data_IF_628971591897
#
_entry.id   IF_628971591897
#
_cell.length_a   1.000
_cell.length_b   1.000
_cell.length_c   1.000
_cell.angle_alpha   90.00
_cell.angle_beta   90.00
_cell.angle_gamma   90.00
#
_symmetry.space_group_name_H-M   'P 1'
#
loop_
_entity.id
_entity.type
_entity.pdbx_description
1 polymer ?
#
# COMPACT_ATOMS: atom_id res chain seq x y z
N UNK A 1 10.92 16.61 15.70
CA UNK A 1 10.23 17.48 15.62
C UNK A 1 10.50 18.91 17.04
N UNK A 2 10.88 18.64 17.88
CA UNK A 2 10.85 20.25 19.02
C UNK A 2 11.97 21.56 17.79
N UNK A 3 12.55 20.77 17.52
CA UNK A 3 13.58 21.61 16.76
C UNK A 3 12.86 23.03 15.64
N UNK A 4 11.16 21.97 15.18
CA UNK A 4 10.60 23.03 13.97
C UNK A 4 9.93 24.54 14.67
N UNK A 5 9.77 24.56 16.16
CA UNK A 5 8.92 25.39 16.71
C UNK A 5 10.02 26.54 17.12
N UNK A 6 11.51 26.67 16.76
CA UNK A 6 12.43 27.74 16.99
C UNK A 6 13.08 28.40 16.07
N UNK A 7 12.71 27.94 14.48
CA UNK A 7 13.44 28.69 13.65
C UNK A 7 13.24 29.62 13.19
N UNK A 8 12.08 31.08 13.68
CA UNK A 8 12.12 32.38 13.08
C UNK A 8 12.41 33.14 14.93
N UNK A 9 11.62 32.50 16.31
CA UNK A 9 11.74 33.17 17.72
C UNK A 9 11.41 31.84 18.75
N UNK A 10 11.84 32.45 19.69
CA UNK A 10 11.32 31.25 20.49
C UNK A 10 9.75 30.92 20.11
N UNK A 11 9.63 29.09 20.53
CA UNK A 11 8.72 28.57 20.13
C UNK A 11 8.40 28.11 21.34
N UNK A 12 6.93 26.83 21.28
CA UNK A 12 6.53 26.12 22.26
C UNK A 12 6.48 24.98 21.34
N UNK A 13 6.63 23.25 22.13
CA UNK A 13 6.75 22.29 21.87
C UNK A 13 5.86 21.65 22.68
N UNK A 14 4.25 21.53 22.02
CA UNK A 14 3.29 20.37 23.24
C UNK A 14 3.66 19.09 22.59
N UNK A 15 3.83 18.32 23.34
CA UNK A 15 4.16 16.76 23.43
C UNK A 15 2.84 15.84 23.93
N UNK A 16 2.29 15.39 23.07
CA UNK A 16 0.81 14.45 23.44
C UNK A 16 1.09 13.26 24.32
N UNK A 17 2.21 13.21 25.12
CA UNK A 17 2.70 11.77 26.07
C UNK A 17 3.57 12.52 26.98
N UNK A 18 3.12 11.30 28.03
CA UNK A 18 4.33 11.73 29.36
C UNK A 18 5.69 11.99 29.21
N UNK A 19 6.27 12.31 30.27
CA UNK A 19 7.83 12.78 30.25
C UNK A 19 8.62 11.44 30.20
N UNK A 20 7.79 10.50 31.36
CA UNK A 20 8.61 9.37 31.21
C UNK A 20 8.66 8.38 30.01
N UNK A 21 7.61 8.07 29.23
CA UNK A 21 7.51 7.53 28.06
C UNK A 21 9.03 8.26 27.38
N UNK A 22 8.33 9.50 27.02
CA UNK A 22 9.37 10.21 26.27
C UNK A 22 11.02 10.05 26.58
N UNK A 23 11.47 9.67 27.97
CA UNK A 23 13.08 9.76 28.17
C UNK A 23 13.15 8.21 28.06
N UNK A 24 12.61 7.37 28.48
CA UNK A 24 12.40 5.96 27.98
C UNK A 24 12.63 5.57 26.15
N UNK A 25 12.35 6.12 25.86
CA UNK A 25 12.47 6.03 24.24
C UNK A 25 13.82 5.74 23.67
N UNK A 26 14.05 5.02 22.76
CA UNK A 26 15.41 4.74 22.02
C UNK A 26 15.80 6.23 21.12
N UNK A 27 17.18 6.79 21.18
CA UNK A 27 17.37 8.15 20.60
C UNK A 27 17.33 7.99 19.05
N UNK A 28 17.49 6.86 18.45
CA UNK A 28 16.87 6.45 17.17
C UNK A 28 16.07 5.85 16.84
N UNK A 29 15.52 6.10 16.03
CA UNK A 29 14.97 5.00 15.31
C UNK A 29 15.26 3.68 14.54
N UNK A 30 14.82 2.46 14.77
CA UNK A 30 15.39 1.24 13.89
C UNK A 30 15.28 1.53 12.54
N UNK A 31 16.36 0.67 11.43
CA UNK A 31 16.01 1.30 10.27
C UNK A 31 15.09 0.58 9.51
N UNK A 32 14.64 1.15 8.29
CA UNK A 32 13.34 0.43 7.75
C UNK A 32 13.68 -0.71 6.84
N UNK A 33 15.32 -1.09 6.48
CA UNK A 33 15.82 -2.36 5.98
C UNK A 33 15.42 -3.01 6.82
N UNK A 34 15.58 -3.20 7.83
CA UNK A 34 15.12 -4.05 9.21
C UNK A 34 13.63 -4.36 9.35
N UNK A 35 13.10 -3.54 8.77
CA UNK A 35 11.66 -3.71 9.56
C UNK A 35 10.52 -4.04 8.50
N UNK A 36 11.14 -3.77 7.02
CA UNK A 36 10.26 -4.41 6.12
C UNK A 36 10.92 -5.57 4.85
N UNK A 37 9.74 -6.34 4.22
CA UNK A 37 10.19 -6.89 3.08
C UNK A 37 10.74 -6.65 2.22
N UNK A 38 12.27 -7.74 2.07
CA UNK A 38 13.26 -7.21 0.94
C UNK A 38 12.86 -7.54 0.02
N UNK A 39 11.64 -7.86 -0.90
CA UNK A 39 11.50 -8.69 -2.02
C UNK A 39 11.58 -7.38 -3.33
N UNK A 40 10.83 -6.46 -2.78
CA UNK A 40 11.20 -5.47 -4.09
C UNK A 40 13.23 -4.87 -4.17
N UNK A 41 13.69 -4.84 -2.93
CA UNK A 41 14.79 -4.62 -2.36
C UNK A 41 16.05 -5.29 -3.83
N UNK A 42 15.74 -6.43 -3.36
CA UNK A 42 15.92 -7.76 -3.87
C UNK A 42 15.95 -7.75 -5.63
N UNK A 43 14.79 -7.61 -5.66
CA UNK A 43 14.02 -7.72 -7.25
C UNK A 43 15.45 -6.35 -7.94
N UNK A 44 15.08 -4.76 -7.11
CA UNK A 44 15.30 -4.28 -7.82
C UNK A 44 17.17 -3.76 -8.06
N UNK A 45 17.62 -4.30 -6.74
CA UNK A 45 19.12 -5.20 -6.59
C UNK A 45 19.85 -5.23 -8.14
N UNK A 46 19.31 -6.74 -8.38
CA UNK A 46 19.23 -7.65 -9.40
C UNK A 46 18.80 -7.28 -10.60
N UNK A 47 17.98 -6.91 -10.83
CA UNK A 47 17.92 -5.83 -11.89
C UNK A 47 18.41 -4.22 -12.53
N UNK A 48 19.25 -4.28 -11.19
CA UNK A 48 20.47 -2.77 -11.39
C UNK A 48 21.68 -3.11 -11.51
N UNK A 49 21.96 -4.25 -11.85
CA UNK A 49 23.47 -5.27 -11.69
C UNK A 49 24.27 -4.96 -10.25
N UNK A 50 23.91 -4.47 -9.03
CA UNK A 50 24.29 -4.08 -7.68
C UNK A 50 24.50 -5.51 -7.48
N UNK A 51 24.84 -6.48 -8.04
CA UNK A 51 25.27 -8.11 -7.19
C UNK A 51 24.06 -8.34 -6.58
N UNK A 52 24.68 -9.39 -5.48
CA UNK A 52 24.00 -10.11 -4.33
C UNK A 52 24.12 -9.27 -3.40
N UNK A 53 22.42 -8.99 -2.73
CA UNK A 53 22.09 -8.23 -1.40
C UNK A 53 23.07 -9.25 -0.56
N UNK A 54 23.72 -9.80 -0.31
CA UNK A 54 24.62 -10.44 1.00
C UNK A 54 25.69 -10.00 0.46
N UNK A 55 26.24 -9.55 -0.49
CA UNK A 55 27.92 -8.99 -0.73
C UNK A 55 27.67 -7.14 -0.59
N UNK A 56 26.36 -7.05 -0.44
CA UNK A 56 26.14 -5.30 -0.29
C UNK A 56 26.45 -4.51 0.61
N UNK A 57 27.36 -3.48 0.57
CA UNK A 57 27.91 -2.87 2.29
C UNK A 57 26.54 -2.37 2.14
N UNK A 58 25.77 -2.92 2.72
CA UNK A 58 24.96 -1.97 3.51
C UNK A 58 26.06 -1.30 5.32
N UNK A 59 25.19 0.11 5.09
CA UNK A 59 25.50 0.90 6.73
C UNK A 59 24.53 0.09 7.70
N UNK A 60 23.59 -0.96 7.82
CA UNK A 60 22.90 -1.93 8.81
C UNK A 60 22.56 -3.09 8.06
N UNK A 61 23.15 -4.13 8.09
CA UNK A 61 22.90 -4.80 6.71
C UNK A 61 21.55 -6.00 7.74
N UNK A 62 20.56 -6.35 6.44
CA UNK A 62 19.62 -7.29 6.68
C UNK A 62 20.23 -8.25 7.13
N UNK A 63 18.86 -8.99 8.18
CA UNK A 63 19.28 -10.11 8.73
C UNK A 63 19.06 -11.42 7.15
N UNK A 64 20.03 -12.32 7.40
CA UNK A 64 19.85 -13.47 6.60
C UNK A 64 18.30 -14.21 6.21
N UNK A 65 17.49 -13.99 7.54
CA UNK A 65 16.11 -14.47 7.57
C UNK A 65 15.18 -13.81 6.07
N UNK A 66 15.60 -12.86 6.29
CA UNK A 66 14.45 -11.87 5.57
C UNK A 66 14.71 -11.50 4.40
N UNK A 67 16.16 -11.67 3.99
CA UNK A 67 16.88 -11.66 2.83
C UNK A 67 16.08 -13.39 1.89
N UNK A 68 16.09 -14.30 2.73
CA UNK A 68 15.78 -15.64 2.75
C UNK A 68 14.54 -15.44 2.12
N UNK A 69 13.72 -14.81 3.13
CA UNK A 69 11.95 -14.97 2.72
C UNK A 69 12.05 -13.86 1.50
N UNK A 70 12.49 -12.94 1.44
CA UNK A 70 12.49 -12.02 0.04
C UNK A 70 12.75 -12.83 -0.94
N UNK A 71 13.69 -13.28 -1.40
CA UNK A 71 13.79 -14.56 -2.44
C UNK A 71 12.85 -15.56 -2.23
N UNK A 72 12.38 -16.40 -1.63
CA UNK A 72 11.56 -17.28 -1.25
C UNK A 72 9.92 -17.08 -1.98
N UNK A 73 9.72 -14.94 -1.48
CA UNK A 73 8.74 -14.95 -2.30
C UNK A 73 8.96 -14.15 -3.77
N UNK A 74 9.77 -13.80 -4.08
CA UNK A 74 10.28 -14.00 -5.59
C UNK A 74 10.26 -15.17 -6.44
N UNK A 75 10.57 -16.23 -5.79
CA UNK A 75 10.89 -17.45 -6.54
C UNK A 75 9.01 -18.03 -6.45
N UNK A 76 8.03 -17.52 -5.55
CA UNK A 76 6.52 -17.60 -5.72
C UNK A 76 6.02 -17.06 -6.82
N UNK A 77 6.27 -15.86 -6.96
CA UNK A 77 5.84 -15.16 -7.34
C UNK A 77 6.36 -15.12 -8.87
N UNK A 78 7.37 -16.19 -9.46
CA UNK A 78 8.29 -16.61 -10.84
C UNK A 78 9.21 -15.23 -10.99
N UNK A 79 9.33 -14.54 -10.41
CA UNK A 79 10.49 -13.35 -10.64
C UNK A 79 11.77 -13.95 -11.06
N UNK A 80 12.05 -15.20 -9.89
CA UNK A 80 13.26 -15.33 -9.98
C UNK A 80 13.42 -16.95 -10.31
N UNK A 81 14.10 -17.82 -10.56
CA UNK A 81 14.51 -19.19 -11.24
C UNK A 81 15.04 -19.38 -9.75
N UNK A 82 15.02 -21.19 -9.99
CA UNK A 82 15.71 -21.73 -8.89
C UNK A 82 17.25 -21.47 -8.21
N UNK A 83 17.27 -20.64 -9.07
CA UNK A 83 18.92 -20.78 -8.70
C UNK A 83 19.37 -18.83 -8.82
N UNK A 84 18.23 -18.11 -8.18
CA UNK A 84 18.18 -17.01 -7.94
C UNK A 84 18.28 -15.80 -9.02
N UNK A 85 18.05 -16.42 -9.95
CA UNK A 85 18.43 -15.37 -11.27
C UNK A 85 16.84 -14.59 -11.79
N UNK A 86 17.61 -13.48 -11.91
CA UNK A 86 15.95 -12.65 -11.95
C UNK A 86 15.38 -13.24 -13.63
N UNK A 87 14.18 -14.17 -13.88
CA UNK A 87 13.32 -14.23 -15.14
C UNK A 87 13.18 -13.02 -15.84
N UNK A 88 12.58 -13.05 -17.03
CA UNK A 88 11.56 -12.27 -18.16
C UNK A 88 10.32 -11.71 -16.95
N UNK A 89 9.90 -12.22 -16.33
CA UNK A 89 8.40 -12.25 -15.55
C UNK A 89 8.90 -10.97 -14.54
N UNK A 90 10.40 -11.56 -13.65
CA UNK A 90 10.78 -10.52 -12.88
C UNK A 90 11.54 -9.12 -13.51
N UNK A 91 11.83 -9.60 -14.45
CA UNK A 91 12.58 -7.89 -15.24
C UNK A 91 10.90 -7.15 -16.04
N UNK A 92 10.44 -7.68 -16.01
CA UNK A 92 8.75 -6.37 -16.15
C UNK A 92 8.21 -6.14 -14.27
N UNK A 93 8.30 -6.87 -14.04
CA UNK A 93 7.95 -6.70 -12.79
C UNK A 93 8.50 -5.44 -11.82
N UNK A 94 10.18 -5.50 -12.05
CA UNK A 94 10.49 -4.49 -11.53
C UNK A 94 10.99 -3.50 -11.97
N UNK A 95 10.04 -3.39 -13.24
CA UNK A 95 9.73 -1.72 -14.04
C UNK A 95 8.51 -1.18 -13.35
N UNK A 96 7.55 -1.93 -12.67
CA UNK A 96 6.82 -1.20 -11.97
C UNK A 96 7.01 -0.78 -10.62
N UNK A 97 6.44 0.56 -10.44
CA UNK A 97 6.85 1.06 -9.11
C UNK A 97 6.07 0.37 -7.82
N UNK A 98 6.06 -0.98 -8.33
CA UNK A 98 4.75 -1.65 -7.05
C UNK A 98 5.10 -2.62 -6.20
N UNK A 99 4.54 -2.89 -5.00
CA UNK A 99 5.30 -4.25 -4.66
C UNK A 99 5.18 -5.43 -5.12
N UNK A 100 6.14 -6.62 -5.27
CA UNK A 100 6.04 -7.66 -6.49
C UNK A 100 5.09 -8.47 -6.03
N UNK A 101 4.22 -8.11 -5.35
CA UNK A 101 2.88 -9.50 -5.74
C UNK A 101 2.13 -8.52 -6.59
N UNK A 102 1.83 -7.28 -6.43
CA UNK A 102 0.92 -6.18 -6.90
C UNK A 102 1.23 -6.02 -8.19
N UNK A 103 2.73 -5.93 -8.77
CA UNK A 103 3.36 -5.89 -10.00
C UNK A 103 3.24 -7.69 -10.59
N UNK A 104 2.88 -8.62 -9.87
CA UNK A 104 2.90 -10.00 -10.14
C UNK A 104 1.04 -9.92 -10.65
N UNK A 105 0.59 -9.83 -9.95
CA UNK A 105 -1.40 -9.72 -10.40
C UNK A 105 -1.30 -8.37 -11.61
N UNK A 106 -0.79 -7.62 -12.05
CA UNK A 106 -0.88 -6.71 -12.86
C UNK A 106 -0.49 -7.36 -14.18
N UNK A 107 0.80 -7.76 -14.18
CA UNK A 107 1.33 -8.65 -15.17
C UNK A 107 0.33 -9.53 -15.96
N UNK A 108 0.33 -10.01 -15.05
CA UNK A 108 -0.69 -11.38 -15.17
C UNK A 108 -1.95 -11.16 -15.97
N UNK A 109 -2.47 -9.82 -15.13
CA UNK A 109 -4.12 -9.47 -15.72
C UNK A 109 -3.84 -8.68 -17.12
N UNK A 110 -2.86 -8.10 -17.27
CA UNK A 110 -2.42 -7.82 -19.20
C UNK A 110 -2.49 -8.92 -19.94
N UNK A 111 -1.86 -10.80 -19.22
CA UNK A 111 -2.15 -11.56 -20.21
C UNK A 111 -3.46 -12.06 -20.33
N UNK A 112 -4.30 -12.31 -19.47
CA UNK A 112 -5.45 -12.87 -18.90
C UNK A 112 -6.44 -11.40 -19.59
N UNK A 113 -6.20 -10.55 -20.13
CA UNK A 113 -7.14 -9.21 -20.39
C UNK A 113 -8.03 -8.89 -19.79
N UNK A 114 -7.95 -9.18 -17.98
CA UNK A 114 -8.51 -8.43 -16.99
C UNK A 114 -7.82 -7.42 -16.13
N UNK A 115 -7.09 -6.40 -17.16
CA UNK A 115 -6.38 -5.68 -16.91
C UNK A 115 -7.18 -4.32 -16.19
N UNK A 116 -8.33 -3.53 -16.56
CA UNK A 116 -9.09 -2.26 -16.09
C UNK A 116 -9.29 -3.03 -14.87
N UNK A 117 -10.42 -3.95 -14.59
CA UNK A 117 -10.77 -4.33 -12.90
C UNK A 117 -9.52 -4.67 -11.96
N UNK A 118 -8.38 -5.12 -12.52
CA UNK A 118 -7.27 -5.72 -11.66
C UNK A 118 -6.60 -4.15 -11.55
N UNK A 119 -6.68 -3.27 -11.80
CA UNK A 119 -5.94 -1.80 -11.70
C UNK A 119 -7.06 -1.43 -10.68
N UNK A 120 -8.16 -1.36 -10.66
CA UNK A 120 -8.74 -0.78 -9.56
C UNK A 120 -8.76 -1.17 -8.73
N UNK A 121 -8.59 -2.81 -8.40
CA UNK A 121 -7.91 -3.71 -6.96
C UNK A 121 -7.23 -2.98 -6.61
N UNK A 122 -5.37 -2.95 -7.46
CA UNK A 122 -4.52 -2.87 -7.07
C UNK A 122 -4.51 -1.38 -6.44
N UNK A 123 -4.70 -0.30 -7.10
CA UNK A 123 -4.87 0.76 -6.43
C UNK A 123 -5.53 1.07 -5.17
N UNK A 124 -7.03 0.54 -4.99
CA UNK A 124 -7.41 0.45 -3.97
C UNK A 124 -6.84 -0.45 -2.73
N UNK A 125 -6.14 -1.86 -2.96
CA UNK A 125 -4.87 -2.29 -1.93
C UNK A 125 -3.80 -1.50 -1.36
N UNK A 126 -3.23 -0.59 -2.20
CA UNK A 126 -2.42 0.72 -2.34
C UNK A 126 -2.61 1.78 -1.22
N UNK A 127 -3.80 1.97 -0.77
CA UNK A 127 -4.72 2.73 -0.15
C UNK A 127 -5.18 2.10 1.12
N UNK A 128 -5.26 3.13 2.31
CA UNK A 128 -6.08 2.70 3.64
C UNK A 128 -7.53 2.47 3.35
N UNK A 129 -8.28 1.54 3.37
CA UNK A 129 -9.53 0.96 3.14
C UNK A 129 -10.37 2.29 3.15
N UNK A 130 -11.30 2.52 1.71
CA UNK A 130 -11.89 3.90 2.03
C UNK A 130 -13.47 3.78 2.82
N UNK A 131 -13.71 2.50 2.92
CA UNK A 131 -14.95 1.99 3.59
C UNK A 131 -15.02 2.60 5.44
N UNK A 132 -15.39 3.27 5.76
CA UNK A 132 -15.78 3.84 7.66
C UNK A 132 -16.72 3.03 8.06
N UNK A 133 -16.34 2.39 8.77
CA UNK A 133 -16.95 1.54 10.30
C UNK A 133 -16.87 2.61 11.67
N UNK A 134 -17.41 3.38 11.64
CA UNK A 134 -17.78 4.11 12.93
C UNK A 134 -18.24 3.36 14.27
N UNK A 135 -17.47 3.19 14.85
CA UNK A 135 -18.33 2.43 16.61
C UNK A 135 -19.73 2.31 17.27
N UNK A 136 -20.27 3.74 17.13
CA UNK A 136 -21.21 4.32 17.27
C UNK A 136 -22.73 4.08 16.21
N UNK A 137 -22.21 3.87 14.84
CA UNK A 137 -22.65 3.99 13.42
C UNK A 137 -22.49 2.48 12.95
N UNK A 138 -21.98 1.22 13.35
CA UNK A 138 -21.88 -0.11 12.81
C UNK A 138 -22.48 -0.34 11.93
N UNK A 139 -24.03 -0.53 12.43
CA UNK A 139 -25.35 -1.15 11.82
C UNK A 139 -25.60 0.08 10.42
N UNK A 140 -25.56 0.93 10.74
CA UNK A 140 -25.85 2.08 9.54
C UNK A 140 -25.00 2.00 8.21
N UNK A 141 -23.59 1.81 8.49
CA UNK A 141 -22.46 1.47 7.87
C UNK A 141 -22.75 -0.21 7.42
N UNK A 142 -22.97 -0.80 8.26
CA UNK A 142 -23.05 -2.47 7.45
C UNK A 142 -24.07 -2.23 6.40
N UNK A 143 -25.33 -2.22 6.83
CA UNK A 143 -26.15 -1.60 5.86
C UNK A 143 -25.97 -0.89 4.38
N UNK A 144 -25.30 0.12 5.00
CA UNK A 144 -24.91 1.09 3.68
C UNK A 144 -23.50 0.37 2.91
N UNK A 145 -23.06 -0.85 3.48
CA UNK A 145 -22.16 -1.32 2.63
C UNK A 145 -22.99 -2.48 1.90
N UNK A 146 -23.49 -3.26 2.48
CA UNK A 146 -24.30 -4.26 1.91
C UNK A 146 -24.90 -4.40 0.55
N UNK A 147 -25.01 -3.27 -0.39
CA UNK A 147 -25.24 -3.35 -1.64
C UNK A 147 -23.78 -3.18 -2.39
N UNK A 148 -22.59 -2.90 -2.03
CA UNK A 148 -21.44 -3.36 -2.67
C UNK A 148 -20.61 -4.99 -2.28
N UNK A 149 -21.40 -5.78 -1.41
CA UNK A 149 -21.15 -6.73 -0.58
C UNK A 149 -20.95 -8.31 -2.01
N UNK A 150 -19.69 -8.56 -2.39
CA UNK A 150 -19.89 -9.97 -3.07
C UNK A 150 -19.58 -10.96 -2.27
N UNK A 151 -20.53 -11.80 -2.96
CA UNK A 151 -20.97 -13.16 -1.77
C UNK A 151 -19.54 -13.51 -1.77
N UNK A 152 -18.56 -14.13 -2.93
CA UNK A 152 -17.48 -14.68 -3.65
C UNK A 152 -16.17 -14.13 -3.41
N UNK A 153 -16.37 -12.71 -2.87
CA UNK A 153 -14.78 -12.00 -3.13
C UNK A 153 -14.87 -10.45 -2.49
N UNK A 154 -14.11 -10.44 -1.74
CA UNK A 154 -13.94 -8.94 -0.98
C UNK A 154 -13.06 -8.26 -2.22
N UNK A 155 -12.34 -8.67 -3.04
CA UNK A 155 -11.53 -8.23 -4.38
C UNK A 155 -12.76 -7.40 -5.21
N UNK A 156 -13.91 -8.41 -5.45
CA UNK A 156 -15.30 -7.72 -5.88
C UNK A 156 -15.99 -6.69 -5.17
N UNK A 157 -15.76 -6.64 -3.91
CA UNK A 157 -16.42 -5.64 -2.98
C UNK A 157 -16.00 -4.40 -3.51
N UNK A 158 -14.56 -4.73 -3.60
CA UNK A 158 -13.21 -3.17 -3.54
C UNK A 158 -14.19 -2.58 -5.20
N UNK A 159 -14.43 -3.32 -6.51
CA UNK A 159 -15.22 -2.96 -7.63
C UNK A 159 -15.99 -2.26 -7.94
N UNK A 160 -17.07 -2.91 -6.85
CA UNK A 160 -17.86 -2.43 -6.56
C UNK A 160 -18.32 -1.28 -5.89
N UNK A 161 -17.69 -0.99 -4.52
CA UNK A 161 -17.70 0.27 -4.67
C UNK A 161 -16.80 1.50 -5.08
N UNK A 162 -15.65 1.34 -6.02
CA UNK A 162 -15.73 1.84 -7.02
C UNK A 162 -15.99 2.33 -8.12
N UNK A 163 -16.98 1.51 -8.80
CA UNK A 163 -17.76 1.29 -9.88
C UNK A 163 -19.09 2.08 -9.67
N UNK A 164 -19.75 2.18 -8.43
CA UNK A 164 -20.91 2.84 -7.84
C UNK A 164 -20.60 4.35 -7.75
N UNK A 165 -19.20 4.60 -6.96
CA UNK A 165 -18.23 5.56 -6.75
C UNK A 165 -17.67 6.82 -8.15
N UNK A 166 -17.84 5.70 -9.19
CA UNK A 166 -17.54 6.23 -10.33
C UNK A 166 -18.69 6.87 -11.15
N UNK A 167 -19.37 6.22 -11.23
CA UNK A 167 -20.97 6.62 -11.66
C UNK A 167 -21.60 7.69 -11.03
N UNK A 168 -21.62 7.67 -9.96
CA UNK A 168 -22.13 9.07 -9.13
C UNK A 168 -20.89 10.20 -9.35
N UNK A 169 -19.59 9.98 -9.55
CA UNK A 169 -19.10 11.31 -9.62
C UNK A 169 -19.26 11.44 -11.04
N UNK A 170 -19.43 10.80 -12.17
CA UNK A 170 -19.81 11.25 -13.25
C UNK A 170 -21.20 11.96 -13.52
N UNK A 171 -22.06 11.66 -12.84
CA UNK A 171 -23.27 12.70 -12.62
C UNK A 171 -23.42 13.85 -11.49
N UNK A 172 -23.04 13.70 -10.43
CA UNK A 172 -22.70 14.49 -9.62
C UNK A 172 -22.13 15.48 -9.46
N UNK A 173 -22.22 17.10 -8.96
CA UNK A 173 -21.18 17.51 -8.74
C UNK A 173 -20.39 17.19 -7.58
N UNK A 174 -19.15 18.01 -7.43
CA UNK A 174 -18.45 17.72 -6.25
C UNK A 174 -18.74 17.61 -4.57
N UNK A 175 -19.35 18.71 -4.30
CA UNK A 175 -20.38 19.04 -3.44
C UNK A 175 -21.58 18.00 -3.00
N UNK A 176 -22.19 17.14 -4.10
CA UNK A 176 -23.53 16.28 -4.05
C UNK A 176 -22.57 15.12 -3.79
N UNK A 177 -21.39 14.49 -4.60
CA UNK A 177 -20.75 13.44 -4.56
C UNK A 177 -19.86 13.20 -3.27
N UNK A 178 -19.40 14.49 -2.99
CA UNK A 178 -18.95 14.61 -1.11
C UNK A 178 -20.13 13.99 0.14
N UNK A 179 -21.35 14.73 -0.36
CA UNK A 179 -22.63 13.96 0.57
C UNK A 179 -22.78 12.31 0.33
N UNK A 180 -23.10 12.12 -0.96
CA UNK A 180 -23.15 10.61 -1.49
C UNK A 180 -22.04 9.59 -0.66
N UNK A 181 -20.76 9.89 -0.89
CA UNK A 181 -19.96 9.52 0.28
C UNK A 181 -19.68 9.36 1.81
N UNK A 182 -20.44 10.45 2.35
CA UNK A 182 -20.54 10.22 4.13
C UNK A 182 -21.68 9.64 4.35
N UNK A 183 -22.90 9.26 2.92
CA UNK A 183 -24.13 8.81 3.36
C UNK A 183 -23.59 7.63 3.21
N UNK A 184 -23.45 6.62 2.04
CA UNK A 184 -22.76 5.37 2.08
C UNK A 184 -21.55 5.45 2.67
N UNK A 185 -21.63 5.88 4.29
CA UNK A 185 -19.90 5.59 4.59
C UNK A 185 -18.91 4.98 4.02
N UNK A 186 -18.63 6.10 3.33
CA UNK A 186 -16.77 6.02 2.25
C UNK A 186 -16.18 7.52 2.76
N UNK A 187 -15.20 7.19 2.84
CA UNK A 187 -14.13 8.28 3.13
C UNK A 187 -14.20 9.24 2.17
N UNK A 188 -14.76 10.52 1.48
CA UNK A 188 -14.09 10.88 0.22
C UNK A 188 -12.72 11.54 0.33
N UNK A 189 -11.80 11.46 1.13
CA UNK A 189 -10.55 11.81 1.19
C UNK A 189 -9.61 10.49 0.32
N UNK A 190 -9.92 8.97 0.75
CA UNK A 190 -9.65 8.13 0.35
C UNK A 190 -10.17 7.30 -0.91
N UNK A 191 -11.48 7.60 -1.68
CA UNK A 191 -11.92 7.72 -2.60
C UNK A 191 -11.03 8.48 -3.42
N UNK A 192 -10.71 9.70 -3.84
CA UNK A 192 -9.97 10.63 -4.21
C UNK A 192 -8.83 10.19 -4.43
N UNK A 193 -8.32 9.55 -3.56
CA UNK A 193 -6.51 8.74 -3.35
C UNK A 193 -6.78 7.64 -4.14
N UNK A 194 -7.39 6.90 -3.89
CA UNK A 194 -7.93 5.95 -4.71
C UNK A 194 -7.81 5.76 -6.25
N UNK A 195 -8.68 7.56 -6.82
CA UNK A 195 -9.11 7.67 -7.74
C UNK A 195 -7.76 8.40 -8.29
N UNK A 196 -6.69 8.98 -7.69
CA UNK A 196 -5.26 9.56 -7.87
C UNK A 196 -4.50 8.86 -8.72
N UNK A 197 -4.48 7.10 -7.68
CA UNK A 197 -3.35 6.00 -7.83
C UNK A 197 -3.88 5.61 -9.37
N UNK A 198 -5.24 5.66 -9.74
CA UNK A 198 -5.82 4.62 -10.62
C UNK A 198 -5.23 4.95 -11.88
#
# INVERSE_FOLDING_TARGET
>A
RAGRCGRVAPGICFRLYDETDFINRPEYTDPEILRTNLASVILQMATSGLGEIRQFPFLEAPDKRQVNDGYKLLEELGAVDDKRRVTRLGRTMARLPLDPRLARMLVTAAELGSLSETLVIIAGLSIQDPRERPQDKQQAADQAHAPFNDKESDFLTLLNVWNFYEEQRQELSQNQLKKVCQKSFLSWMRMREWRDIH
#
